data_IF_733360875648
#
_entry.id   IF_733360875648
#
_cell.length_a   1.000
_cell.length_b   1.000
_cell.length_c   1.000
_cell.angle_alpha   90.00
_cell.angle_beta   90.00
_cell.angle_gamma   90.00
#
_symmetry.space_group_name_H-M   'P 1'
#
loop_
_entity.id
_entity.type
_entity.pdbx_description
1 polymer ?
#
# COMPACT_ATOMS: atom_id res chain seq x y z
N UNK A 1 -2.22 13.71 -24.43
CA UNK A 1 -1.67 12.09 -24.92
C UNK A 1 -2.18 10.92 -23.45
N UNK A 2 -2.34 10.24 -23.84
CA UNK A 2 -2.46 9.19 -22.69
C UNK A 2 -0.92 8.85 -22.39
N UNK A 3 -0.92 8.66 -21.24
CA UNK A 3 0.28 8.76 -20.44
C UNK A 3 1.66 7.71 -20.68
N UNK A 4 2.62 8.00 -21.12
CA UNK A 4 3.61 7.00 -20.96
C UNK A 4 3.70 6.30 -19.82
N UNK A 5 3.22 6.56 -18.17
CA UNK A 5 3.14 5.61 -17.43
C UNK A 5 2.11 4.41 -16.95
N UNK A 6 0.98 4.96 -18.49
CA UNK A 6 0.28 3.90 -18.62
C UNK A 6 0.90 2.84 -19.46
N UNK A 7 1.78 2.74 -20.05
CA UNK A 7 2.53 2.13 -21.06
C UNK A 7 3.43 1.62 -20.48
N UNK A 8 4.31 2.06 -19.13
CA UNK A 8 5.27 1.62 -18.49
C UNK A 8 4.53 -0.25 -17.54
N UNK A 9 3.43 0.76 -16.56
CA UNK A 9 2.26 0.05 -16.25
C UNK A 9 2.13 -1.44 -17.15
N UNK A 10 2.02 -1.00 -18.25
CA UNK A 10 1.70 -2.58 -19.15
C UNK A 10 3.07 -3.37 -19.47
N UNK A 11 3.87 -2.73 -19.27
CA UNK A 11 5.59 -3.64 -19.65
C UNK A 11 5.66 -4.40 -18.46
N UNK A 12 5.56 -4.02 -17.37
CA UNK A 12 5.80 -4.80 -15.92
C UNK A 12 5.68 -6.61 -16.21
N UNK A 13 6.78 -7.11 -16.16
CA UNK A 13 6.50 -8.72 -15.53
C UNK A 13 6.76 -9.31 -14.59
N UNK A 14 6.33 -10.55 -14.33
CA UNK A 14 6.41 -10.84 -12.44
C UNK A 14 7.67 -10.98 -12.12
N UNK A 15 8.92 -10.36 -12.94
CA UNK A 15 10.08 -10.49 -11.92
C UNK A 15 10.66 -8.87 -11.82
N UNK A 16 9.81 -7.67 -11.92
CA UNK A 16 9.90 -6.47 -12.13
C UNK A 16 10.52 -5.94 -10.58
N UNK A 17 11.35 -5.23 -10.80
CA UNK A 17 12.41 -4.82 -9.01
C UNK A 17 11.42 -4.68 -8.27
N UNK A 18 10.00 -3.40 -8.69
CA UNK A 18 8.68 -2.89 -8.11
C UNK A 18 7.70 -4.24 -7.26
N UNK A 19 8.04 -5.59 -7.38
CA UNK A 19 7.70 -6.46 -6.72
C UNK A 19 8.74 -7.27 -6.10
N UNK A 20 9.80 -7.09 -6.06
CA UNK A 20 10.84 -7.57 -4.85
C UNK A 20 9.98 -7.03 -3.70
N UNK A 21 10.17 -7.83 -2.35
CA UNK A 21 9.68 -8.00 -1.17
C UNK A 21 10.56 -7.86 0.00
N UNK A 22 12.11 -8.27 -0.82
CA UNK A 22 13.11 -8.76 0.28
C UNK A 22 13.13 -7.28 1.32
N UNK A 23 13.20 -7.38 2.69
CA UNK A 23 13.55 -6.58 3.54
C UNK A 23 12.17 -5.72 3.59
N UNK A 24 11.26 -5.93 2.98
CA UNK A 24 10.05 -4.59 3.50
C UNK A 24 9.26 -5.63 4.56
N UNK A 25 8.61 -4.54 5.58
CA UNK A 25 7.45 -5.05 6.18
C UNK A 25 6.49 -5.60 5.85
N UNK A 26 6.16 -6.89 6.73
CA UNK A 26 4.67 -7.90 6.19
C UNK A 26 3.82 -7.84 7.31
N UNK A 27 2.62 -7.84 6.63
CA UNK A 27 1.75 -7.76 7.13
C UNK A 27 0.41 -8.39 6.75
N UNK A 28 -0.72 -9.33 7.27
CA UNK A 28 -1.83 -9.21 7.08
C UNK A 28 -2.80 -9.02 7.80
N UNK A 29 -3.92 -8.64 7.06
CA UNK A 29 -5.05 -8.30 7.84
C UNK A 29 -6.09 -8.84 7.44
N UNK A 30 -7.66 -9.09 7.86
CA UNK A 30 -8.88 -9.84 7.41
C UNK A 30 -9.67 -8.75 6.54
N UNK A 31 -9.92 -9.11 5.38
CA UNK A 31 -10.96 -8.04 4.15
C UNK A 31 -12.14 -7.47 5.05
N UNK A 32 -11.65 -7.00 6.10
CA UNK A 32 -13.20 -6.20 7.15
C UNK A 32 -13.06 -4.99 6.83
N UNK A 33 -13.88 -4.45 6.39
CA UNK A 33 -14.67 -2.96 5.76
C UNK A 33 -14.59 -1.99 7.10
N UNK A 34 -14.83 -2.41 8.02
CA UNK A 34 -14.81 -1.48 9.00
C UNK A 34 -14.04 -1.07 9.91
N UNK A 35 -13.12 -1.72 9.53
CA UNK A 35 -11.14 -2.07 10.10
C UNK A 35 -10.51 -1.77 9.80
N UNK A 36 -10.73 -0.83 8.47
CA UNK A 36 -9.65 -0.31 7.18
C UNK A 36 -8.74 1.01 7.77
N UNK A 37 -9.36 1.66 8.86
CA UNK A 37 -8.82 3.31 9.38
C UNK A 37 -7.70 2.34 10.54
N UNK A 38 -8.25 1.48 11.36
CA UNK A 38 -7.50 0.26 12.31
C UNK A 38 -5.96 -0.26 11.41
N UNK A 39 -6.30 -0.80 10.38
CA UNK A 39 -5.52 -1.31 9.37
C UNK A 39 -4.23 -0.44 8.87
N UNK A 40 -4.86 0.69 8.44
CA UNK A 40 -4.12 1.86 8.15
C UNK A 40 -3.28 2.62 8.94
N UNK A 41 -3.62 2.53 10.53
CA UNK A 41 -3.12 2.91 11.82
C UNK A 41 -1.39 2.36 12.44
N UNK A 42 -2.04 0.58 12.18
CA UNK A 42 -0.85 -0.82 12.11
C UNK A 42 0.14 -0.08 11.13
N UNK A 43 0.07 0.22 9.99
CA UNK A 43 1.27 0.56 9.18
C UNK A 43 1.68 1.68 9.58
N UNK A 44 1.04 2.95 9.32
CA UNK A 44 1.41 4.20 9.48
C UNK A 44 2.57 4.43 10.65
N UNK A 45 2.12 3.60 11.88
CA UNK A 45 2.26 3.70 13.39
C UNK A 45 4.18 3.23 12.74
N UNK A 46 4.32 2.49 12.31
CA UNK A 46 6.08 2.36 11.65
C UNK A 46 6.52 3.52 11.04
N UNK A 47 6.09 4.34 10.31
CA UNK A 47 6.50 5.47 9.67
C UNK A 47 7.66 6.61 10.86
N UNK A 48 8.69 6.94 10.21
CA UNK A 48 9.00 8.14 11.05
C UNK A 48 8.59 9.10 10.91
N UNK A 49 8.54 10.15 11.93
CA UNK A 49 7.74 11.18 12.52
C UNK A 49 7.90 11.89 11.11
N UNK A 50 8.78 12.27 10.44
CA UNK A 50 8.78 13.33 9.40
C UNK A 50 8.11 12.61 8.26
N UNK A 51 7.05 11.63 8.30
CA UNK A 51 6.00 11.45 7.84
C UNK A 51 4.87 11.26 7.84
N UNK A 52 4.45 12.09 9.24
CA UNK A 52 3.20 11.89 10.11
C UNK A 52 2.62 13.26 10.02
N UNK A 53 2.88 14.12 9.69
CA UNK A 53 3.14 15.60 9.97
C UNK A 53 1.22 16.14 9.41
N UNK A 54 0.54 15.58 8.65
CA UNK A 54 -0.54 15.97 7.92
C UNK A 54 -1.42 14.55 7.69
N UNK A 55 -1.05 13.47 8.45
CA UNK A 55 -2.21 12.50 8.12
C UNK A 55 -2.30 12.12 6.61
N UNK A 56 -1.66 12.70 6.15
CA UNK A 56 -1.70 12.20 4.30
C UNK A 56 -1.52 10.85 3.91
N UNK A 57 -0.50 10.43 4.69
CA UNK A 57 -0.19 8.90 5.34
C UNK A 57 -0.92 8.15 5.17
N UNK A 58 -1.87 8.31 6.11
CA UNK A 58 -2.51 7.87 7.04
C UNK A 58 -3.90 7.69 5.58
N UNK A 59 -4.65 8.89 5.37
CA UNK A 59 -5.82 8.54 4.27
C UNK A 59 -5.14 7.80 3.15
N UNK A 60 -3.89 8.09 2.28
CA UNK A 60 -3.63 7.00 1.30
C UNK A 60 -2.84 5.70 1.33
N UNK A 61 -2.55 5.33 2.71
CA UNK A 61 -2.79 3.83 3.31
C UNK A 61 -4.18 3.32 3.16
N UNK A 62 -5.10 4.19 3.82
CA UNK A 62 -6.45 3.66 4.28
C UNK A 62 -7.09 3.60 3.04
N UNK A 63 -7.03 4.23 1.79
CA UNK A 63 -7.58 4.26 0.54
C UNK A 63 -7.27 2.89 -0.37
N UNK A 64 -5.54 2.84 0.25
CA UNK A 64 -4.97 1.71 -0.41
C UNK A 64 -5.58 0.05 0.13
N UNK A 65 -5.75 0.23 1.50
CA UNK A 65 -6.64 -0.71 2.41
C UNK A 65 -8.09 -0.89 1.70
N UNK A 66 -8.54 0.01 1.95
CA UNK A 66 -10.11 0.17 1.14
C UNK A 66 -10.29 -0.78 -0.43
N UNK A 67 -9.62 -0.33 -1.54
CA UNK A 67 -9.46 -0.60 -2.44
C UNK A 67 -8.97 -2.44 -2.81
N UNK A 68 -7.92 -3.24 -1.97
CA UNK A 68 -7.29 -4.14 -1.61
C UNK A 68 -9.20 -4.81 -1.11
N UNK A 69 -9.71 -4.73 -0.08
CA UNK A 69 -10.86 -5.29 0.52
C UNK A 69 -11.77 -5.10 -0.36
N UNK A 70 -12.37 -3.98 -1.05
CA UNK A 70 -13.48 -4.01 -1.74
C UNK A 70 -13.47 -4.48 -3.28
N UNK A 71 -12.56 -4.19 -4.00
CA UNK A 71 -12.33 -4.60 -5.14
C UNK A 71 -11.36 -5.71 -5.59
N UNK A 72 -10.39 -5.75 -4.56
CA UNK A 72 -9.19 -6.82 -4.84
C UNK A 72 -10.35 -8.49 -4.12
N UNK A 73 -10.54 -7.87 -2.81
CA UNK A 73 -10.70 -9.27 -2.09
C UNK A 73 -12.79 -9.28 -2.38
N UNK A 74 -13.52 -8.44 -2.42
CA UNK A 74 -14.83 -8.48 -2.44
C UNK A 74 -15.79 -8.29 -1.81
N UNK A 75 -14.74 -7.49 -0.48
CA UNK A 75 -15.83 -7.28 0.88
C UNK A 75 -15.54 -8.95 1.29
N UNK A 76 -15.26 -10.07 0.61
CA UNK A 76 -15.35 -11.52 1.13
C UNK A 76 -14.19 -11.44 2.77
N UNK A 77 -14.97 -11.39 3.78
CA UNK A 77 -14.56 -11.81 5.47
C UNK A 77 -13.17 -12.90 5.59
N UNK A 78 -13.69 -13.90 4.40
CA UNK A 78 -12.72 -15.07 5.26
C UNK A 78 -11.50 -15.13 4.40
N UNK A 79 -11.12 -13.89 3.50
CA UNK A 79 -10.19 -13.24 2.76
C UNK A 79 -9.00 -13.12 3.06
N UNK A 80 -8.04 -12.34 3.26
CA UNK A 80 -6.57 -12.30 4.07
C UNK A 80 -6.34 -10.75 2.97
N UNK A 81 -6.29 -9.59 3.30
CA UNK A 81 -5.15 -9.18 2.36
C UNK A 81 -3.97 -8.40 2.87
N UNK A 82 -2.76 -8.93 1.91
CA UNK A 82 -1.21 -8.97 2.48
C UNK A 82 -0.79 -7.40 1.72
N UNK A 83 0.20 -7.29 3.13
CA UNK A 83 1.02 -5.69 2.54
C UNK A 83 2.05 -6.19 3.13
N UNK A 84 2.80 -5.59 1.89
CA UNK A 84 4.46 -5.48 2.28
C UNK A 84 4.74 -3.70 2.10
N UNK A 85 5.23 -3.43 2.68
CA UNK A 85 5.73 -1.54 3.13
C UNK A 85 7.31 -1.20 3.70
N UNK A 86 7.61 -0.74 3.14
CA UNK A 86 8.54 0.18 3.84
C UNK A 86 8.77 1.83 3.81
N UNK A 87 9.38 2.51 4.53
CA UNK A 87 9.22 4.11 4.79
C UNK A 87 10.87 4.36 4.28
N UNK A 88 11.30 4.79 3.09
CA UNK A 88 12.44 5.05 2.60
C UNK A 88 12.48 6.88 2.53
N UNK A 89 13.59 7.40 2.75
CA UNK A 89 13.69 8.63 2.35
C UNK A 89 14.10 8.99 1.23
N UNK A 90 13.61 8.39 0.13
CA UNK A 90 14.55 8.57 -0.86
C UNK A 90 14.59 10.14 -1.43
N UNK A 91 15.61 10.75 -1.52
CA UNK A 91 15.93 12.16 -1.70
C UNK A 91 15.52 11.87 -3.54
N UNK A 92 14.10 11.96 -4.44
CA UNK A 92 13.93 12.30 -5.38
C UNK A 92 14.32 13.60 -6.24
N UNK A 93 15.95 13.08 -7.06
CA UNK A 93 16.52 13.46 -7.63
C UNK A 93 15.33 14.18 -8.55
N UNK A 94 15.41 15.77 -8.71
CA UNK A 94 14.51 16.59 -9.42
C UNK A 94 15.87 16.97 -10.44
#
# INVERSE_FOLDING_TARGET
MPDEDVKLILSLDDNHEFFNTQGMYYKEFPSLFNQIRAFALFIVQKAPESFKEINLLEQQVSELVKNAIKHGNKCVPSKKIKVWYEFNETTYRT
#
